data_IF_476043926119
#
_entry.id   IF_476043926119
#
_cell.length_a   1.000
_cell.length_b   1.000
_cell.length_c   1.000
_cell.angle_alpha   90.00
_cell.angle_beta   90.00
_cell.angle_gamma   90.00
#
_symmetry.space_group_name_H-M   'P 1'
#
loop_
_entity.id
_entity.type
_entity.pdbx_description
1 polymer ?
#
# COMPACT_ATOMS: atom_id res chain seq x y z
N UNK A 1 -10.44 17.55 -10.52
CA UNK A 1 -10.21 17.22 -9.30
C UNK A 1 -9.76 16.44 -9.06
N UNK A 2 -8.58 17.20 -8.17
CA UNK A 2 -7.05 16.08 -8.02
C UNK A 2 -7.80 15.47 -7.03
N UNK A 3 -7.53 14.11 -6.68
CA UNK A 3 -7.43 13.02 -5.53
C UNK A 3 -6.33 12.90 -4.63
N UNK A 4 -7.29 13.08 -3.12
CA UNK A 4 -6.65 13.49 -2.05
C UNK A 4 -6.18 11.70 -1.75
N UNK A 5 -4.61 12.39 -1.22
CA UNK A 5 -3.85 11.20 -0.77
C UNK A 5 -4.48 11.06 0.72
N UNK A 6 -5.55 9.82 0.97
CA UNK A 6 -5.85 9.33 1.96
C UNK A 6 -5.20 8.72 2.72
N UNK A 7 -4.22 7.67 2.09
CA UNK A 7 -3.36 6.83 2.65
C UNK A 7 -2.03 6.94 1.67
N UNK A 8 -0.92 6.88 2.35
CA UNK A 8 0.25 6.68 2.25
C UNK A 8 1.04 5.37 2.67
N UNK A 9 1.54 4.76 1.29
CA UNK A 9 2.61 3.66 2.25
C UNK A 9 4.16 3.75 1.59
N UNK A 10 4.93 3.27 1.94
CA UNK A 10 6.20 3.47 1.80
C UNK A 10 7.02 2.04 1.88
N UNK A 11 7.48 1.58 0.59
CA UNK A 11 8.01 0.61 0.69
C UNK A 11 9.66 0.72 1.36
N UNK A 12 10.45 0.11 1.87
CA UNK A 12 11.75 -0.14 2.05
C UNK A 12 12.59 -1.28 2.36
N UNK A 13 13.38 -1.18 1.14
CA UNK A 13 13.66 -3.11 1.60
C UNK A 13 13.25 -4.18 1.40
N UNK A 14 11.80 -3.67 0.70
CA UNK A 14 10.80 -4.73 0.50
C UNK A 14 9.85 -5.51 1.32
N UNK A 15 9.82 -4.33 2.30
CA UNK A 15 8.91 -3.96 3.65
C UNK A 15 7.87 -2.89 3.04
N UNK A 16 6.66 -3.37 3.65
CA UNK A 16 5.40 -1.98 2.98
C UNK A 16 5.34 -1.72 4.52
N UNK A 17 5.00 0.09 4.95
CA UNK A 17 4.84 0.82 5.81
C UNK A 17 3.83 1.36 5.59
N UNK A 18 2.67 1.33 6.52
CA UNK A 18 1.28 2.52 6.40
C UNK A 18 1.69 3.80 7.48
N UNK A 19 1.90 4.68 6.49
CA UNK A 19 2.64 6.05 7.31
C UNK A 19 1.72 7.39 7.38
N UNK A 20 0.54 7.22 6.60
CA UNK A 20 -0.33 8.20 6.98
C UNK A 20 -1.51 7.36 6.57
N UNK A 21 -2.66 7.83 6.84
CA UNK A 21 -3.65 7.31 7.22
C UNK A 21 -4.66 8.17 7.72
N UNK A 22 -5.47 8.94 6.75
CA UNK A 22 -6.45 10.06 6.82
C UNK A 22 -7.67 9.63 6.35
N UNK A 23 -8.91 9.80 7.66
CA UNK A 23 -10.19 9.14 7.49
C UNK A 23 -10.43 11.09 6.24
N UNK A 24 -10.53 12.12 7.25
CA UNK A 24 -11.29 13.14 6.48
C UNK A 24 -9.45 14.01 5.73
N UNK A 25 -9.88 14.44 4.84
CA UNK A 25 -8.80 15.18 3.93
C UNK A 25 -9.00 16.58 4.88
N UNK A 26 -8.17 16.94 4.62
CA UNK A 26 -7.39 18.48 5.56
C UNK A 26 -6.59 19.42 3.68
N UNK A 27 -7.31 20.24 3.15
CA UNK A 27 -5.83 20.81 2.14
C UNK A 27 -5.09 21.51 2.62
N UNK A 28 -3.80 20.93 1.62
CA UNK A 28 -2.57 21.98 2.33
C UNK A 28 -1.96 21.33 3.80
N UNK A 29 -2.60 20.03 4.49
CA UNK A 29 -1.88 19.77 5.08
C UNK A 29 -0.59 19.03 5.25
N UNK A 30 0.70 19.82 6.26
CA UNK A 30 1.89 19.41 6.22
C UNK A 30 1.64 18.08 7.23
N UNK A 31 2.18 16.97 6.18
CA UNK A 31 1.94 16.03 6.49
C UNK A 31 3.65 15.52 7.57
N UNK A 32 3.63 15.07 8.82
CA UNK A 32 5.43 14.87 9.11
C UNK A 32 4.94 13.37 9.61
N UNK A 33 6.22 12.34 9.10
CA UNK A 33 5.66 11.33 9.69
C UNK A 33 7.28 10.28 9.94
N UNK A 34 6.94 9.82 10.75
CA UNK A 34 8.53 8.65 10.69
C UNK A 34 8.04 7.09 10.88
N UNK A 35 9.50 6.30 10.41
CA UNK A 35 8.93 5.33 9.93
C UNK A 35 9.12 4.33 11.13
N UNK A 36 8.25 3.68 11.54
CA UNK A 36 8.59 2.02 12.76
C UNK A 36 7.98 1.67 12.14
N UNK A 37 8.31 0.07 13.11
CA UNK A 37 7.96 -1.26 13.48
C UNK A 37 6.51 -1.21 13.62
N UNK A 38 6.00 -0.28 14.43
CA UNK A 38 4.10 -0.23 14.04
C UNK A 38 3.75 -0.29 12.94
N UNK A 39 4.47 0.43 12.34
CA UNK A 39 3.48 0.75 10.68
C UNK A 39 3.93 -0.23 9.51
N UNK A 40 4.81 -1.38 10.29
CA UNK A 40 4.45 -2.35 9.02
C UNK A 40 3.80 -2.88 8.98
N UNK A 41 3.46 -3.25 7.21
CA UNK A 41 2.40 -3.94 6.99
C UNK A 41 3.04 -5.39 6.69
N UNK A 42 2.90 -6.44 7.51
CA UNK A 42 3.40 -7.81 7.21
C UNK A 42 2.83 -8.81 6.19
N UNK A 43 3.74 -9.46 5.60
CA UNK A 43 3.03 -10.24 4.39
C UNK A 43 1.96 -11.01 5.09
N UNK A 44 0.92 -11.71 4.46
CA UNK A 44 -0.23 -13.22 5.10
C UNK A 44 0.60 -13.74 5.60
N UNK A 45 1.34 -15.07 4.69
CA UNK A 45 1.97 -15.68 5.48
C UNK A 45 2.95 -15.60 6.81
N UNK A 46 2.73 -14.88 6.92
CA UNK A 46 3.64 -14.60 8.62
C UNK A 46 2.59 -14.23 9.53
N UNK A 47 1.22 -14.35 9.46
CA UNK A 47 0.16 -13.64 10.13
C UNK A 47 -1.07 -14.69 9.90
N UNK A 48 -0.92 -15.89 8.87
CA UNK A 48 -1.47 -17.16 8.88
C UNK A 48 -0.53 -18.42 8.62
N UNK A 49 -1.38 -19.88 9.18
CA UNK A 49 -0.73 -21.16 9.09
C UNK A 49 -0.62 -21.28 7.64
N UNK A 50 0.40 -22.08 7.39
CA UNK A 50 1.05 -22.49 6.11
C UNK A 50 -0.18 -22.75 4.88
N UNK A 51 -0.81 -23.71 5.78
CA UNK A 51 -1.77 -24.31 4.99
C UNK A 51 -2.86 -23.84 4.31
N UNK A 52 -3.28 -22.69 5.00
CA UNK A 52 -4.23 -21.28 4.58
C UNK A 52 -3.93 -20.55 3.60
N UNK A 53 -2.52 -20.09 3.90
CA UNK A 53 -1.52 -19.94 2.66
C UNK A 53 -1.56 -20.48 1.07
N UNK A 54 -1.38 -21.61 1.56
CA UNK A 54 -1.62 -22.90 0.45
C UNK A 54 -3.30 -22.38 -0.16
N UNK A 55 -4.13 -21.92 0.47
CA UNK A 55 -5.40 -22.19 -0.10
C UNK A 55 -5.44 -21.15 -1.65
N UNK A 56 -6.72 -21.66 -2.33
CA UNK A 56 -6.76 -20.15 -3.49
C UNK A 56 -7.23 -18.96 -2.46
N UNK A 57 -6.92 -17.98 -3.40
CA UNK A 57 -7.05 -16.51 -3.02
C UNK A 57 -8.45 -16.26 -2.38
N UNK A 58 -9.99 -16.95 -3.60
CA UNK A 58 -11.30 -16.57 -2.71
C UNK A 58 -11.47 -17.48 -1.28
N UNK A 59 -10.41 -18.51 -1.42
CA UNK A 59 -10.59 -19.29 -0.22
C UNK A 59 -9.79 -18.31 1.27
N UNK A 60 -8.43 -17.75 0.43
CA UNK A 60 -7.97 -17.06 1.50
C UNK A 60 -8.74 -15.58 1.90
N UNK A 61 -9.03 -14.90 1.30
CA UNK A 61 -9.55 -13.80 1.63
C UNK A 61 -11.20 -14.42 3.05
N UNK A 62 -11.43 -15.03 3.24
CA UNK A 62 -12.52 -15.43 4.10
C UNK A 62 -11.69 -15.14 5.58
N UNK A 63 -10.52 -15.59 5.58
CA UNK A 63 -10.01 -15.51 6.52
C UNK A 63 -9.01 -14.20 6.93
N UNK A 64 -9.29 -12.89 6.24
CA UNK A 64 -8.28 -11.96 6.35
C UNK A 64 -8.96 -10.76 7.86
N UNK A 65 -10.74 -11.16 7.43
CA UNK A 65 -11.16 -10.58 8.93
C UNK A 65 -9.99 -11.44 10.23
N UNK A 66 -10.10 -12.14 9.94
CA UNK A 66 -9.58 -13.36 11.02
C UNK A 66 -8.08 -12.84 11.75
N UNK A 67 -7.67 -12.58 10.95
CA UNK A 67 -6.24 -11.55 11.08
C UNK A 67 -6.27 -10.38 11.98
N UNK A 68 -7.22 -9.60 11.06
CA UNK A 68 -7.32 -8.28 12.41
C UNK A 68 -8.15 -8.48 13.40
N UNK A 69 -8.54 -9.66 13.75
CA UNK A 69 -9.39 -9.58 14.92
C UNK A 69 -7.77 -10.62 15.74
N UNK A 70 -7.36 -11.45 15.54
CA UNK A 70 -6.53 -12.40 15.94
C UNK A 70 -5.07 -10.94 16.36
N UNK A 71 -4.42 -10.14 15.42
CA UNK A 71 -3.65 -9.47 15.60
C UNK A 71 -3.91 -7.98 15.96
N UNK A 72 -4.69 -7.85 16.90
CA UNK A 72 -5.55 -6.21 17.48
C UNK A 72 -4.61 -4.75 17.36
N UNK A 73 -3.45 -5.57 16.97
CA UNK A 73 -2.51 -3.85 16.79
C UNK A 73 -1.69 -3.83 15.76
N UNK A 74 -2.44 -4.45 14.61
CA UNK A 74 -2.27 -4.37 13.12
C UNK A 74 -3.02 -4.25 12.42
N UNK A 75 -2.43 -2.67 11.76
CA UNK A 75 -3.12 -1.57 11.17
C UNK A 75 -3.56 -2.13 9.85
N UNK A 76 -2.30 -2.75 9.18
CA UNK A 76 -2.35 -2.86 7.80
C UNK A 76 -1.52 -4.61 7.65
N UNK A 77 -2.01 -5.16 5.94
CA UNK A 77 -1.05 -6.09 6.22
C UNK A 77 -1.12 -6.60 4.27
N UNK A 78 -0.36 -7.34 3.69
CA UNK A 78 -0.55 -7.34 1.98
C UNK A 78 -0.78 -8.67 1.73
N UNK A 79 -1.45 -9.46 0.97
CA UNK A 79 -1.69 -11.17 0.86
C UNK A 79 -1.66 -10.80 -1.20
N UNK A 80 0.01 -11.54 -1.37
CA UNK A 80 0.57 -11.79 -2.62
C UNK A 80 0.65 -10.91 -3.14
N UNK A 81 1.00 -10.30 -4.43
CA UNK A 81 1.38 -9.42 -5.43
C UNK A 81 -0.53 -8.88 -5.69
N UNK A 82 -1.00 -8.93 -4.94
CA UNK A 82 -2.53 -8.47 -5.37
C UNK A 82 -3.35 -7.50 -4.88
N UNK A 83 -3.21 -7.80 -3.11
CA UNK A 83 -3.88 -7.22 -2.38
C UNK A 83 -3.50 -6.63 -1.08
N UNK A 84 -3.54 -4.92 -0.55
CA UNK A 84 -2.82 -4.39 0.40
C UNK A 84 -4.42 -4.18 1.28
N UNK A 85 -4.14 -4.46 2.73
CA UNK A 85 -5.46 -4.70 3.69
C UNK A 85 -5.28 -3.53 5.10
N UNK A 86 -5.97 -3.02 5.00
CA UNK A 86 -6.38 -2.37 6.66
C UNK A 86 -6.79 -2.85 7.38
N UNK A 87 -6.54 -3.14 8.51
CA UNK A 87 -7.54 -3.47 9.70
C UNK A 87 -8.35 -2.18 10.48
N UNK A 88 -9.50 -2.36 9.74
CA UNK A 88 -10.58 -1.61 11.05
C UNK A 88 -10.10 -1.33 12.61
N UNK A 89 -11.29 -0.30 13.34
CA UNK A 89 -11.06 0.05 14.40
C UNK A 89 -11.91 -1.51 14.78
N UNK A 90 -13.10 -1.98 13.95
CA UNK A 90 -13.99 -3.07 14.62
C UNK A 90 -13.05 -4.32 13.96
N UNK A 91 -12.34 -4.26 13.64
CA UNK A 91 -11.49 -5.33 13.31
C UNK A 91 -11.64 -5.77 12.16
N UNK A 92 -12.26 -5.43 11.15
CA UNK A 92 -11.71 -6.07 9.81
C UNK A 92 -11.43 -5.99 8.89
N UNK A 93 -10.61 -6.73 8.08
CA UNK A 93 -9.68 -6.30 6.92
C UNK A 93 -10.66 -5.59 5.73
N UNK A 94 -10.11 -4.22 5.85
CA UNK A 94 -10.68 -3.29 3.94
C UNK A 94 -9.35 -4.11 3.28
N UNK A 95 -9.62 -4.50 2.38
CA UNK A 95 -8.96 -4.83 1.15
C UNK A 95 -9.06 -4.25 -0.43
N UNK A 96 -8.06 -3.66 -1.07
CA UNK A 96 -8.04 -3.51 -2.43
C UNK A 96 -6.86 -3.90 -3.00
N UNK A 97 -7.16 -3.49 -4.35
CA UNK A 97 -6.00 -4.31 -5.41
C UNK A 97 -4.86 -3.40 -5.12
N UNK A 98 -4.00 -3.31 -4.91
CA UNK A 98 -2.59 -2.93 -4.72
C UNK A 98 -1.75 -3.13 -6.13
N UNK A 99 -0.97 -2.83 -6.17
CA UNK A 99 0.07 -2.87 -7.74
C UNK A 99 1.50 -2.65 -7.24
N UNK A 100 2.02 -3.69 -6.37
CA UNK A 100 3.12 -3.86 -6.21
C UNK A 100 4.31 -3.83 -6.67
N UNK A 101 4.27 -3.92 -8.00
CA UNK A 101 5.47 -3.77 -9.37
C UNK A 101 4.64 -2.85 -10.31
N UNK A 102 4.23 -1.86 -10.12
CA UNK A 102 3.95 -0.39 -10.86
C UNK A 102 5.27 -0.03 -10.59
N UNK A 103 5.53 -0.33 -12.37
CA UNK A 103 6.33 0.73 -12.93
C UNK A 103 5.88 1.43 -13.79
N UNK A 104 6.19 2.97 -14.09
CA UNK A 104 5.50 3.89 -14.49
C UNK A 104 6.51 4.04 -15.54
N UNK A 105 6.59 3.95 -17.34
CA UNK A 105 7.10 4.72 -17.91
C UNK A 105 6.95 6.12 -18.52
N UNK A 106 5.84 6.87 -17.91
CA UNK A 106 5.74 8.21 -18.10
C UNK A 106 4.90 8.28 -19.56
N UNK A 107 4.58 7.31 -20.40
CA UNK A 107 4.43 7.44 -21.70
C UNK A 107 5.36 7.26 -22.04
N UNK A 108 6.41 6.95 -22.12
CA UNK A 108 7.54 6.73 -23.35
C UNK A 108 8.27 7.77 -23.19
N UNK A 109 7.84 9.41 -22.46
CA UNK A 109 8.12 10.73 -22.78
C UNK A 109 8.79 10.53 -21.10
N UNK A 110 9.93 9.69 -20.77
CA UNK A 110 10.58 9.46 -19.63
C UNK A 110 11.22 11.33 -19.77
N UNK A 111 10.33 12.62 -19.76
CA UNK A 111 10.89 13.91 -18.90
C UNK A 111 11.92 13.87 -18.19
N UNK A 112 12.42 12.72 -17.20
CA UNK A 112 13.28 12.52 -16.11
C UNK A 112 14.64 12.58 -17.34
N UNK A 113 15.60 13.36 -17.04
CA UNK A 113 16.98 13.02 -17.42
C UNK A 113 17.79 12.32 -16.57
N UNK A 114 18.71 11.77 -16.97
CA UNK A 114 20.02 11.32 -15.98
C UNK A 114 19.46 9.71 -16.02
N UNK A 115 18.26 9.22 -16.80
CA UNK A 115 18.30 8.04 -16.08
C UNK A 115 17.63 7.60 -14.83
N UNK A 116 16.69 9.15 -14.14
CA UNK A 116 16.05 9.18 -13.17
C UNK A 116 14.79 8.55 -13.45
N UNK A 117 14.48 7.97 -12.00
CA UNK A 117 12.88 6.84 -12.20
C UNK A 117 11.59 7.55 -12.81
N UNK A 118 10.85 7.49 -12.95
CA UNK A 118 9.61 8.73 -13.31
C UNK A 118 8.34 7.74 -12.73
N UNK A 119 7.60 8.73 -11.94
CA UNK A 119 6.21 8.26 -11.24
C UNK A 119 5.31 9.33 -11.96
N UNK A 120 3.99 8.21 -12.42
CA UNK A 120 2.95 9.16 -12.69
C UNK A 120 1.57 9.23 -11.56
N UNK A 121 1.28 9.84 -11.49
CA UNK A 121 -0.47 9.58 -10.64
C UNK A 121 -1.45 9.40 -10.77
N UNK A 122 -1.73 9.45 -12.76
CA UNK A 122 -2.68 8.17 -13.31
C UNK A 122 -2.14 7.54 -14.32
N UNK A 123 -2.08 5.99 -14.79
CA UNK A 123 -1.43 5.44 -15.64
C UNK A 123 -1.70 5.45 -17.21
N UNK A 124 -2.90 6.27 -17.21
CA UNK A 124 -3.51 6.52 -18.73
C UNK A 124 -3.43 7.85 -18.80
N UNK A 125 -3.62 8.75 -17.87
CA UNK A 125 -3.87 10.48 -18.01
C UNK A 125 -3.15 11.12 -17.30
N UNK A 126 -2.04 11.28 -16.93
CA UNK A 126 -1.62 11.72 -15.77
C UNK A 126 -1.18 13.00 -15.94
N UNK A 127 -1.70 13.72 -14.51
CA UNK A 127 -1.72 15.18 -14.49
C UNK A 127 -0.62 14.92 -13.51
N UNK A 128 0.49 14.63 -13.19
CA UNK A 128 1.20 14.76 -12.32
C UNK A 128 2.34 14.10 -12.65
N UNK A 129 3.67 14.42 -12.82
CA UNK A 129 4.84 13.31 -13.08
C UNK A 129 5.87 13.64 -12.10
N UNK A 130 6.83 12.86 -11.31
CA UNK A 130 7.32 13.24 -10.23
C UNK A 130 8.54 12.44 -10.84
N UNK A 131 9.90 12.67 -10.62
CA UNK A 131 11.15 12.11 -11.03
C UNK A 131 11.77 11.94 -9.50
N UNK A 132 12.78 10.36 -9.60
CA UNK A 132 13.48 10.01 -8.70
C UNK A 132 14.74 10.03 -9.16
N UNK A 133 15.44 10.90 -8.40
CA UNK A 133 16.95 10.95 -9.00
C UNK A 133 17.85 10.03 -7.96
N UNK A 134 18.58 8.99 -8.69
CA UNK A 134 19.85 8.06 -7.78
C UNK A 134 20.60 8.56 -7.23
#
# INVERSE_FOLDING_TARGET
>A
MASDFHRVFVQLKNVYYLIVLQHEYTPSIIISTQISSSQRCPYIRELLDEVIVGYSILRRVTYYHTVCKQHSHLMCFHDNETFMCLCTQERHANCFHFRFNMTYNCEGHNDCQNGAQCFQDHPHCPTKKICNCQ
#
